data_IF_599605822221
#
_entry.id   IF_599605822221
#
_cell.length_a   1.000
_cell.length_b   1.000
_cell.length_c   1.000
_cell.angle_alpha   90.00
_cell.angle_beta   90.00
_cell.angle_gamma   90.00
#
_symmetry.space_group_name_H-M   'P 1'
#
loop_
_entity.id
_entity.type
_entity.pdbx_description
1 polymer ?
#
# COMPACT_ATOMS: atom_id res chain seq x y z
N UNK A 1 -20.94 -1.09 -9.23
CA UNK A 1 -20.65 -2.42 -8.32
C UNK A 1 -19.69 -1.68 -7.02
N UNK A 2 -19.96 -1.82 -6.19
CA UNK A 2 -19.22 -1.52 -5.02
C UNK A 2 -18.06 -2.22 -4.77
N UNK A 3 -16.56 -1.53 -4.81
CA UNK A 3 -15.62 -2.34 -4.31
C UNK A 3 -15.51 -2.96 -2.71
N UNK A 4 -15.11 -3.94 -2.26
CA UNK A 4 -14.86 -4.12 -0.69
C UNK A 4 -13.56 -4.21 -0.67
N UNK A 5 -13.23 -3.70 0.20
CA UNK A 5 -11.65 -3.97 0.81
C UNK A 5 -11.46 -5.54 1.66
N UNK A 6 -10.86 -6.20 1.77
CA UNK A 6 -10.87 -7.51 2.52
C UNK A 6 -9.41 -7.81 3.35
N UNK A 7 -8.96 -6.82 3.71
CA UNK A 7 -7.36 -6.66 4.76
C UNK A 7 -7.30 -8.42 5.88
N UNK A 8 -6.15 -8.52 5.85
CA UNK A 8 -5.58 -9.15 7.07
C UNK A 8 -4.87 -8.49 7.55
N UNK A 9 -4.93 -7.67 9.12
CA UNK A 9 -3.67 -6.81 8.93
C UNK A 9 -3.22 -6.56 10.65
N UNK A 10 -1.92 -6.95 10.92
CA UNK A 10 -1.26 -6.97 12.23
C UNK A 10 -1.77 -6.24 13.12
N UNK A 11 -1.67 -6.16 14.58
CA UNK A 11 -2.39 -5.29 15.31
C UNK A 11 -1.78 -4.34 15.67
N UNK A 12 -0.23 -4.89 15.24
CA UNK A 12 0.92 -3.96 15.34
C UNK A 12 1.15 -3.10 14.30
N UNK A 13 0.54 -2.66 12.92
CA UNK A 13 0.24 -1.68 12.47
C UNK A 13 -0.50 -0.83 12.99
N UNK A 14 -1.97 -1.51 13.97
CA UNK A 14 -2.61 -0.37 14.15
C UNK A 14 -2.24 0.16 14.90
N UNK A 15 -1.30 -0.12 16.25
CA UNK A 15 -0.54 0.42 17.40
C UNK A 15 0.58 1.02 17.28
N UNK A 16 1.39 1.03 16.22
CA UNK A 16 2.03 1.89 15.44
C UNK A 16 2.25 3.78 15.36
N UNK A 17 2.73 4.32 16.63
CA UNK A 17 2.69 5.84 16.56
C UNK A 17 3.52 6.69 15.50
N UNK A 18 4.49 5.92 14.38
CA UNK A 18 5.20 6.32 13.89
C UNK A 18 4.35 6.38 12.38
N UNK A 19 3.42 6.19 12.18
CA UNK A 19 2.72 6.46 10.76
C UNK A 19 0.90 6.65 11.63
N UNK A 20 0.73 7.43 10.20
CA UNK A 20 -0.97 8.30 10.88
C UNK A 20 -1.69 7.60 10.33
N UNK A 21 -2.90 8.17 10.82
CA UNK A 21 -4.07 7.49 10.79
C UNK A 21 -4.57 6.94 8.79
N UNK A 22 -4.11 8.09 7.96
CA UNK A 22 -4.10 7.92 6.44
C UNK A 22 -3.36 7.07 6.07
N UNK A 23 -2.32 7.16 6.68
CA UNK A 23 -1.16 5.84 6.16
C UNK A 23 -1.52 4.29 6.61
N UNK A 24 -2.19 4.34 7.52
CA UNK A 24 -3.11 3.01 8.20
C UNK A 24 -3.89 2.47 7.00
N UNK A 25 -4.87 3.23 6.69
CA UNK A 25 -5.68 3.35 5.44
C UNK A 25 -5.27 2.93 4.28
N UNK A 26 -4.09 3.35 4.29
CA UNK A 26 -3.60 3.62 2.93
C UNK A 26 -3.35 1.77 2.40
N UNK A 27 -2.36 1.86 3.66
CA UNK A 27 -1.36 0.21 3.82
C UNK A 27 -2.77 -1.00 3.90
N UNK A 28 -3.36 -0.53 4.54
CA UNK A 28 -4.87 -1.52 4.47
C UNK A 28 -5.25 -1.82 3.34
N UNK A 29 -5.86 -0.87 2.11
CA UNK A 29 -5.80 -0.67 1.04
C UNK A 29 -5.09 -1.63 0.04
N UNK A 30 -3.38 -1.32 -0.07
CA UNK A 30 -2.66 -1.46 -0.74
C UNK A 30 -2.16 -3.24 -0.23
N UNK A 31 -3.24 -3.64 1.24
CA UNK A 31 -2.52 -5.26 1.30
C UNK A 31 -4.00 -5.80 0.28
N UNK A 32 -4.89 -5.30 0.16
CA UNK A 32 -6.36 -6.04 0.06
C UNK A 32 -6.01 -5.67 -1.79
N UNK A 33 -5.12 -4.96 -2.35
CA UNK A 33 -5.09 -4.68 -3.75
C UNK A 33 -3.67 -5.95 -3.86
N UNK A 34 -2.55 -6.43 -3.00
CA UNK A 34 -1.48 -7.13 -3.25
C UNK A 34 -2.38 -8.78 -2.82
N UNK A 35 -2.98 -8.75 -2.45
CA UNK A 35 -4.07 -10.42 -1.53
C UNK A 35 -4.86 -10.30 -2.83
N UNK A 36 -5.13 -9.02 -3.70
CA UNK A 36 -5.98 -9.91 -4.97
C UNK A 36 -5.01 -10.42 -6.37
N UNK A 37 -3.61 -9.62 -6.22
CA UNK A 37 -3.07 -9.69 -7.75
C UNK A 37 -1.49 -9.68 -7.56
N UNK A 38 -1.00 -10.39 -6.29
CA UNK A 38 0.15 -10.25 -5.76
C UNK A 38 1.30 -8.88 -6.03
N UNK A 39 0.46 -8.05 -5.88
CA UNK A 39 0.59 -6.50 -6.33
C UNK A 39 -0.20 -5.32 -6.17
N UNK A 40 0.18 -4.29 -5.71
CA UNK A 40 -0.70 -3.19 -5.77
C UNK A 40 -0.02 -2.40 -7.12
N UNK A 41 -1.30 -2.23 -7.76
CA UNK A 41 -0.80 -1.12 -9.15
C UNK A 41 -1.69 0.02 -9.16
N UNK A 42 -1.88 0.32 -8.18
CA UNK A 42 -3.01 1.87 -7.77
C UNK A 42 -1.75 3.00 -7.75
N UNK A 43 -2.45 3.93 -8.71
CA UNK A 43 -1.64 5.06 -8.60
C UNK A 43 -1.56 6.48 -7.74
N UNK A 44 -0.78 7.17 -7.23
CA UNK A 44 -1.68 8.25 -6.53
C UNK A 44 -3.05 9.12 -6.71
N UNK A 45 -2.92 8.93 -8.15
CA UNK A 45 -4.47 9.54 -8.48
C UNK A 45 -5.73 8.84 -8.28
N UNK A 46 -5.32 7.66 -7.90
CA UNK A 46 -6.45 6.20 -7.67
C UNK A 46 -6.91 6.50 -5.73
N UNK A 47 -5.69 6.70 -5.06
CA UNK A 47 -5.68 6.57 -4.04
C UNK A 47 -6.22 8.49 -3.61
N UNK A 48 -5.85 9.42 -4.46
CA UNK A 48 -6.77 10.56 -4.26
C UNK A 48 -8.30 10.60 -4.36
N UNK A 49 -8.26 10.03 -5.44
CA UNK A 49 -10.07 9.84 -5.49
C UNK A 49 -10.80 9.08 -4.37
N UNK A 50 -10.26 8.12 -3.92
CA UNK A 50 -10.94 7.19 -3.09
C UNK A 50 -10.73 7.72 -1.55
N UNK A 51 -9.90 8.30 -1.18
CA UNK A 51 -9.52 9.10 0.14
C UNK A 51 -9.37 10.38 0.14
N UNK A 52 -10.20 11.30 -0.75
CA UNK A 52 -9.72 12.61 -0.91
C UNK A 52 -9.12 13.63 -0.48
N UNK A 53 -7.83 12.89 -0.70
CA UNK A 53 -6.25 14.04 -0.34
C UNK A 53 -5.40 14.18 -1.33
N UNK A 54 -4.87 15.39 -1.09
CA UNK A 54 -3.67 16.08 -2.53
C UNK A 54 -2.92 14.64 -2.83
N UNK A 55 -2.63 14.90 -4.08
CA UNK A 55 -1.67 13.74 -4.72
C UNK A 55 -0.29 13.37 -3.85
N UNK A 56 -0.06 14.88 -3.34
CA UNK A 56 0.97 14.86 -2.82
C UNK A 56 0.70 14.25 -1.26
N UNK A 57 -0.02 14.31 -0.72
CA UNK A 57 -0.39 14.02 0.74
C UNK A 57 0.14 12.31 0.52
N UNK A 58 -0.79 12.01 -0.56
CA UNK A 58 -0.51 10.36 -1.10
C UNK A 58 1.03 10.00 -1.41
N UNK A 59 1.20 10.95 -2.28
CA UNK A 59 2.84 10.30 -2.40
C UNK A 59 3.89 10.17 -1.17
N UNK A 60 3.24 10.98 -0.12
CA UNK A 60 4.24 11.37 1.29
C UNK A 60 3.98 10.18 1.78
N UNK A 61 2.78 9.73 2.10
CA UNK A 61 2.28 8.74 2.93
C UNK A 61 2.90 7.26 2.22
N UNK A 62 2.91 7.27 1.05
CA UNK A 62 4.01 6.05 0.38
C UNK A 62 4.74 5.82 0.55
N UNK A 63 5.69 7.13 0.54
CA UNK A 63 7.02 7.17 0.82
C UNK A 63 7.55 6.81 1.94
N UNK A 64 6.76 7.20 2.66
CA UNK A 64 6.67 6.94 4.43
C UNK A 64 6.33 5.65 5.07
N UNK A 65 5.60 4.99 4.36
CA UNK A 65 5.27 3.93 4.62
C UNK A 65 6.38 2.79 3.98
N UNK A 66 7.16 2.87 3.10
CA UNK A 66 8.07 2.23 1.96
C UNK A 66 9.67 2.31 3.22
N UNK A 67 9.95 4.14 3.41
CA UNK A 67 10.94 3.95 4.80
C UNK A 67 10.68 3.42 6.06
N UNK A 68 9.60 3.05 6.27
CA UNK A 68 9.01 2.54 7.79
C UNK A 68 9.22 0.85 7.04
N UNK A 69 9.28 0.47 5.95
CA UNK A 69 9.44 -0.95 5.79
C UNK A 69 8.21 -1.92 5.71
N UNK A 70 7.21 -0.91 5.72
CA UNK A 70 5.80 -1.65 5.53
C UNK A 70 5.70 -2.47 3.93
N UNK A 71 6.34 -1.41 2.72
CA UNK A 71 5.85 -1.94 1.46
C UNK A 71 7.57 -1.20 0.83
N UNK A 72 7.55 -1.98 -0.19
CA UNK A 72 8.51 -1.46 -1.35
C UNK A 72 8.08 -1.21 -2.57
N UNK A 73 8.49 -0.17 -2.96
CA UNK A 73 8.49 0.83 -4.45
C UNK A 73 9.31 0.08 -5.48
N UNK A 74 8.88 -0.48 -6.55
CA UNK A 74 9.66 -0.76 -7.70
C UNK A 74 9.31 0.13 -9.01
N UNK A 75 10.01 0.36 -9.80
CA UNK A 75 9.88 1.57 -10.88
C UNK A 75 10.13 0.71 -11.90
N UNK A 76 9.36 0.29 -13.54
CA UNK A 76 9.48 -0.12 -14.54
C UNK A 76 9.43 1.07 -15.38
N UNK A 77 10.96 0.88 -15.89
CA UNK A 77 11.13 1.87 -17.03
C UNK A 77 10.52 1.26 -18.05
N UNK A 78 9.35 2.02 -18.58
CA UNK A 78 9.13 2.01 -20.14
C UNK A 78 9.73 2.59 -21.15
N UNK A 79 10.03 2.67 -22.33
CA UNK A 79 10.45 3.11 -23.78
C UNK A 79 10.21 4.42 -23.60
N UNK A 80 8.33 5.16 -22.89
CA UNK A 80 7.63 6.42 -23.46
C UNK A 80 7.78 7.25 -22.37
N UNK A 81 8.64 7.59 -22.02
CA UNK A 81 9.32 8.14 -20.64
C UNK A 81 7.89 8.00 -19.72
N UNK A 82 7.17 7.13 -19.41
CA UNK A 82 6.49 6.64 -18.16
C UNK A 82 6.87 5.46 -17.92
N UNK A 83 7.32 5.79 -16.05
CA UNK A 83 7.63 4.78 -15.34
C UNK A 83 6.20 4.25 -14.83
N UNK A 84 6.16 2.83 -14.87
CA UNK A 84 5.12 2.02 -14.25
C UNK A 84 5.56 1.70 -13.02
N UNK A 85 4.90 2.31 -11.69
CA UNK A 85 5.29 1.97 -10.53
C UNK A 85 3.90 0.54 -10.05
N UNK A 86 4.88 0.00 -9.24
CA UNK A 86 4.61 -1.44 -8.36
C UNK A 86 4.64 -1.35 -6.73
N UNK A 87 3.98 -1.52 -6.57
CA UNK A 87 3.85 -1.52 -5.10
C UNK A 87 3.99 -3.11 -4.18
N UNK A 88 5.06 -3.66 -3.19
CA UNK A 88 4.71 -5.02 -3.16
C UNK A 88 4.69 -4.70 -1.12
N UNK A 89 4.47 -5.97 -0.54
CA UNK A 89 4.56 -5.35 0.82
C UNK A 89 6.26 -6.03 1.20
N UNK A 90 6.30 -5.41 2.12
CA UNK A 90 7.32 -5.74 2.91
C UNK A 90 7.67 -7.46 3.08
N UNK A 91 8.63 -8.25 3.12
CA UNK A 91 8.74 -9.73 3.41
C UNK A 91 8.35 -9.82 4.69
N UNK A 92 8.98 -9.09 6.15
CA UNK A 92 8.36 -9.15 7.26
C UNK A 92 6.78 -9.27 7.58
N UNK A 93 6.27 -7.83 7.49
CA UNK A 93 4.62 -7.81 6.79
C UNK A 93 4.04 -9.15 5.71
N UNK A 94 4.92 -9.55 4.97
CA UNK A 94 3.94 -10.19 4.37
C UNK A 94 3.73 -11.92 4.99
N UNK A 95 5.33 -12.41 5.63
CA UNK A 95 5.00 -13.41 6.03
C UNK A 95 4.30 -13.35 7.42
N UNK A 96 4.17 -12.46 8.26
CA UNK A 96 3.13 -11.97 9.38
C UNK A 96 1.61 -12.17 8.70
N UNK A 97 1.18 -11.88 7.57
CA UNK A 97 -0.10 -12.12 6.81
C UNK A 97 -0.38 -13.70 6.62
N UNK A 98 0.58 -14.33 6.23
CA UNK A 98 0.87 -15.63 5.38
C UNK A 98 0.80 -16.80 6.27
N UNK A 99 1.33 -16.34 7.78
CA UNK A 99 1.15 -17.11 8.60
C UNK A 99 -0.12 -16.98 9.60
N UNK A 100 -1.05 -16.08 9.12
CA UNK A 100 -2.35 -16.29 9.89
C UNK A 100 -3.60 -16.92 9.15
N UNK A 101 -2.79 -17.29 7.29
CA UNK A 101 -3.64 -17.94 6.40
C UNK A 101 -3.81 -19.82 6.62
N UNK A 102 -3.34 -19.78 7.20
CA UNK A 102 -2.68 -21.15 7.42
C UNK A 102 -3.07 -21.62 8.91
#
# INVERSE_FOLDING_TARGET
MEEYIKPIIPLSVLSDNRISSLEKLLLIHIISLCNNKGYCWATNSYFMKVHGYSKQTISKCINNLASFGYIKLEYEKESTNNSKRTITLDQVLKKEIQDIKD
#
